data_IF_951169516845
#
_entry.id   IF_951169516845
#
_cell.length_a   1.000
_cell.length_b   1.000
_cell.length_c   1.000
_cell.angle_alpha   90.00
_cell.angle_beta   90.00
_cell.angle_gamma   90.00
#
_symmetry.space_group_name_H-M   'P 1'
#
loop_
_entity.id
_entity.type
_entity.pdbx_description
1 polymer ?
#
# COMPACT_ATOMS: atom_id res chain seq x y z
N UNK A 1 6.11 -8.05 6.91
CA UNK A 1 7.80 -8.65 6.75
C UNK A 1 7.54 -7.88 5.48
N UNK A 2 7.42 -6.41 4.94
CA UNK A 2 7.35 -5.86 3.92
C UNK A 2 8.94 -5.29 4.37
N UNK A 3 9.63 -4.77 3.35
CA UNK A 3 9.66 -5.44 2.02
C UNK A 3 9.99 -6.65 1.56
N UNK A 4 10.99 -7.36 2.39
CA UNK A 4 11.21 -8.99 2.23
C UNK A 4 10.45 -9.61 1.77
N UNK A 5 9.06 -9.87 2.40
CA UNK A 5 7.76 -10.75 2.08
C UNK A 5 6.69 -10.10 1.51
N UNK A 6 5.52 -10.36 0.94
CA UNK A 6 4.70 -9.53 0.48
C UNK A 6 2.76 -11.01 0.37
N UNK A 7 2.11 -10.02 1.07
CA UNK A 7 0.97 -10.91 0.93
C UNK A 7 0.34 -11.28 -0.63
N UNK A 8 0.32 -12.62 -0.60
CA UNK A 8 0.10 -13.31 -2.19
C UNK A 8 1.79 -14.42 -2.32
N UNK A 9 2.77 -14.12 -1.45
CA UNK A 9 4.15 -14.83 -1.77
C UNK A 9 3.68 -16.28 -1.37
N UNK A 10 4.23 -17.23 -2.02
CA UNK A 10 4.30 -18.65 -1.87
C UNK A 10 5.31 -18.94 -1.36
N UNK A 11 5.97 -19.69 0.20
CA UNK A 11 6.72 -19.54 0.65
C UNK A 11 7.20 -21.40 1.21
N UNK A 12 8.11 -21.16 0.52
CA UNK A 12 9.22 -22.85 0.66
C UNK A 12 9.68 -22.33 2.44
N UNK A 13 9.08 -23.44 3.21
CA UNK A 13 9.53 -23.82 4.74
C UNK A 13 10.15 -24.96 4.89
N UNK A 14 11.17 -25.12 5.75
CA UNK A 14 12.18 -25.79 5.89
C UNK A 14 11.75 -26.13 7.54
N UNK A 15 11.81 -27.74 7.95
CA UNK A 15 11.83 -27.62 9.32
C UNK A 15 12.88 -27.50 10.03
N UNK A 16 13.39 -27.06 11.12
CA UNK A 16 14.65 -26.47 11.80
C UNK A 16 14.66 -26.76 13.40
N UNK A 17 15.61 -27.67 13.62
CA UNK A 17 15.52 -27.57 15.28
C UNK A 17 16.18 -26.94 16.00
N UNK A 18 16.75 -25.60 15.55
CA UNK A 18 17.41 -24.49 15.97
C UNK A 18 17.19 -23.58 15.49
N UNK A 19 17.20 -22.51 15.87
CA UNK A 19 16.84 -20.70 14.83
C UNK A 19 17.31 -19.36 15.74
N UNK A 20 17.85 -19.17 15.03
CA UNK A 20 19.18 -17.97 15.06
C UNK A 20 18.33 -17.00 15.08
N UNK A 21 18.98 -15.77 15.76
CA UNK A 21 18.29 -14.40 15.42
C UNK A 21 19.04 -14.10 13.98
N UNK A 22 17.82 -13.56 13.23
CA UNK A 22 18.04 -13.22 11.86
C UNK A 22 17.00 -14.00 10.76
N UNK A 23 16.81 -15.18 11.24
CA UNK A 23 16.00 -16.29 10.85
C UNK A 23 14.28 -15.85 10.27
N UNK A 24 14.07 -16.02 9.54
CA UNK A 24 12.81 -15.84 9.47
C UNK A 24 11.58 -17.18 9.38
N UNK A 25 10.76 -17.34 10.02
CA UNK A 25 10.28 -18.73 10.62
C UNK A 25 8.42 -18.16 10.47
N UNK A 26 8.18 -19.42 10.59
CA UNK A 26 6.62 -19.33 10.66
C UNK A 26 6.33 -19.97 11.71
N UNK A 27 5.47 -19.11 12.58
CA UNK A 27 4.80 -19.66 14.10
C UNK A 27 3.48 -19.53 14.05
N UNK A 28 3.01 -20.22 15.19
CA UNK A 28 1.30 -19.40 15.94
C UNK A 28 1.45 -19.03 16.73
N UNK A 29 1.29 -17.83 17.12
CA UNK A 29 1.42 -17.06 17.56
C UNK A 29 0.34 -17.47 19.57
N UNK A 30 1.14 -17.77 20.56
CA UNK A 30 0.82 -17.95 21.73
C UNK A 30 -1.29 -17.31 21.97
N UNK A 31 -2.05 -18.58 21.91
CA UNK A 31 -3.46 -18.24 21.76
C UNK A 31 -3.94 -17.36 20.60
N UNK A 32 -3.21 -17.70 19.40
CA UNK A 32 -3.62 -16.90 18.30
C UNK A 32 -4.53 -17.97 17.38
N UNK A 33 -4.52 -18.01 16.29
CA UNK A 33 -5.29 -18.73 15.43
C UNK A 33 -5.05 -18.82 13.91
N UNK A 34 -3.99 -18.23 13.79
CA UNK A 34 -3.17 -17.69 12.63
C UNK A 34 -1.75 -17.69 12.41
N UNK A 35 -1.24 -17.90 11.37
CA UNK A 35 -0.21 -18.49 11.44
C UNK A 35 0.57 -17.16 10.87
N UNK A 36 1.85 -16.64 11.41
CA UNK A 36 2.36 -15.78 11.21
C UNK A 36 4.04 -16.04 10.53
N UNK A 37 4.47 -14.50 9.95
CA UNK A 37 5.39 -14.83 9.23
C UNK A 37 6.69 -13.44 9.78
N UNK A 38 7.49 -13.81 10.81
CA UNK A 38 8.31 -12.97 11.10
C UNK A 38 9.69 -13.63 11.34
N UNK A 39 10.32 -12.06 11.89
CA UNK A 39 12.23 -12.70 11.51
C UNK A 39 12.45 -12.47 13.08
N UNK A 40 12.97 -13.17 13.58
CA UNK A 40 13.83 -13.78 14.60
C UNK A 40 14.77 -12.51 15.31
N UNK A 41 14.32 -11.78 16.73
CA UNK A 41 15.17 -10.42 16.74
C UNK A 41 16.34 -11.16 18.01
N UNK A 42 15.81 -12.26 18.97
CA UNK A 42 16.53 -12.66 19.86
C UNK A 42 16.30 -13.80 20.04
N UNK A 43 17.29 -14.76 20.59
CA UNK A 43 16.89 -15.91 21.42
C UNK A 43 17.65 -16.12 23.16
N UNK A 44 16.45 -16.35 23.54
CA UNK A 44 17.30 -15.90 25.30
C UNK A 44 17.23 -16.88 26.17
N UNK A 45 17.10 -17.39 27.17
CA UNK A 45 16.80 -18.35 28.37
C UNK A 45 15.02 -17.98 28.05
N UNK A 46 14.56 -17.44 28.31
CA UNK A 46 12.76 -17.08 27.96
C UNK A 46 12.58 -17.68 27.00
N UNK A 47 12.98 -17.47 26.05
CA UNK A 47 12.52 -17.67 24.58
C UNK A 47 12.75 -17.07 23.29
N UNK A 48 12.04 -17.39 22.22
CA UNK A 48 12.38 -16.66 21.25
C UNK A 48 11.57 -15.55 20.78
N UNK A 49 12.14 -14.45 20.30
CA UNK A 49 11.35 -13.05 20.05
C UNK A 49 11.25 -13.15 18.77
N UNK A 50 10.33 -12.66 17.75
CA UNK A 50 10.08 -12.19 16.86
C UNK A 50 9.92 -10.89 16.68
N UNK A 51 9.99 -10.06 15.12
CA UNK A 51 9.55 -8.70 14.73
C UNK A 51 9.63 -8.76 13.24
N UNK A 52 8.63 -8.38 12.94
CA UNK A 52 8.43 -7.82 11.61
C UNK A 52 9.15 -6.80 10.92
N UNK A 53 9.94 -7.09 10.06
CA UNK A 53 10.55 -6.19 8.89
C UNK A 53 10.82 -5.11 9.15
N UNK A 54 8.93 -4.71 8.93
CA UNK A 54 8.96 -3.07 8.75
C UNK A 54 8.28 -2.45 10.20
N UNK A 55 8.38 -3.16 11.57
CA UNK A 55 7.56 -3.20 12.69
C UNK A 55 8.52 -1.96 13.93
N UNK A 56 8.59 -1.50 14.42
CA UNK A 56 9.05 -0.91 15.17
C UNK A 56 9.73 -1.56 16.47
N UNK A 57 9.06 -2.45 17.26
CA UNK A 57 9.26 -2.59 18.35
C UNK A 57 9.42 -4.62 17.92
N UNK A 58 9.88 -5.13 18.67
CA UNK A 58 9.32 -6.75 19.12
C UNK A 58 8.30 -6.83 19.18
N UNK A 59 7.95 -8.16 18.84
CA UNK A 59 6.65 -8.26 19.34
C UNK A 59 6.43 -8.78 20.93
N UNK A 60 5.19 -8.68 21.96
CA UNK A 60 5.15 -8.86 22.67
C UNK A 60 5.78 -10.09 23.22
N UNK A 61 5.22 -11.26 22.54
CA UNK A 61 5.08 -12.59 23.26
C UNK A 61 6.42 -13.27 22.87
N UNK A 62 6.45 -14.12 23.71
CA UNK A 62 7.66 -15.09 23.55
C UNK A 62 7.30 -16.32 22.91
N UNK A 63 7.95 -16.64 22.16
CA UNK A 63 7.71 -18.52 21.32
C UNK A 63 8.73 -19.64 21.95
N UNK A 64 8.10 -20.58 21.85
CA UNK A 64 8.82 -22.00 22.20
C UNK A 64 8.81 -22.51 20.74
N UNK A 65 10.01 -23.75 20.50
CA UNK A 65 10.08 -24.04 19.52
C UNK A 65 8.80 -24.88 19.34
N UNK A 66 8.13 -25.47 20.05
CA UNK A 66 7.04 -26.15 19.66
C UNK A 66 5.60 -25.21 19.09
N UNK A 67 6.26 -24.10 18.46
CA UNK A 67 5.27 -22.48 18.09
C UNK A 67 5.33 -22.59 16.47
N UNK A 68 6.56 -23.25 16.44
CA UNK A 68 7.33 -22.66 15.01
C UNK A 68 6.95 -23.61 14.23
N UNK A 69 6.40 -23.56 12.91
CA UNK A 69 6.58 -24.61 12.06
C UNK A 69 7.93 -24.81 11.00
N UNK A 70 8.64 -24.14 11.04
CA UNK A 70 10.00 -24.13 10.61
C UNK A 70 10.30 -22.70 10.00
N UNK A 71 11.21 -22.81 9.01
CA UNK A 71 12.10 -21.41 9.03
C UNK A 71 11.68 -21.41 7.18
N UNK A 72 11.99 -19.78 7.24
CA UNK A 72 11.48 -19.94 5.65
C UNK A 72 13.01 -19.98 4.81
N UNK A 73 12.73 -20.04 3.82
CA UNK A 73 14.20 -20.76 3.14
C UNK A 73 14.21 -19.91 1.38
N UNK A 74 13.19 -19.61 0.99
CA UNK A 74 12.37 -19.23 -0.39
C UNK A 74 11.02 -18.46 -0.14
N UNK A 75 10.32 -17.77 -1.08
CA UNK A 75 9.52 -16.78 -1.75
C UNK A 75 9.13 -17.08 -2.92
N UNK A 76 8.47 -17.14 -3.56
CA UNK A 76 7.52 -17.30 -4.86
C UNK A 76 6.55 -16.54 -4.81
N UNK A 77 6.56 -15.74 -5.83
CA UNK A 77 5.80 -14.61 -6.57
C UNK A 77 5.47 -14.13 -7.83
N UNK A 78 4.52 -14.92 -8.30
CA UNK A 78 4.10 -15.20 -9.81
C UNK A 78 5.33 -16.07 -9.84
N UNK A 79 5.83 -15.39 -11.56
CA UNK A 79 6.70 -16.16 -12.49
C UNK A 79 8.39 -16.22 -11.41
N UNK A 80 8.91 -14.65 -10.82
CA UNK A 80 9.33 -14.81 -9.49
C UNK A 80 9.66 -15.19 -8.17
N UNK A 81 11.25 -16.04 -8.34
CA UNK A 81 11.58 -16.97 -7.30
C UNK A 81 12.48 -15.71 -6.06
N UNK A 82 12.85 -15.72 -5.02
CA UNK A 82 13.81 -15.47 -4.35
C UNK A 82 14.40 -16.05 -2.89
N UNK A 83 15.53 -16.22 -2.58
CA UNK A 83 15.88 -16.89 -1.39
C UNK A 83 15.85 -15.76 -0.63
N UNK A 84 15.60 -16.04 1.00
CA UNK A 84 15.02 -15.40 2.06
C UNK A 84 16.31 -16.10 3.04
N UNK A 85 17.32 -14.74 3.06
CA UNK A 85 18.52 -14.58 3.80
C UNK A 85 17.88 -14.77 5.51
N UNK A 86 18.75 -15.93 6.06
CA UNK A 86 18.49 -16.01 7.56
C UNK A 86 20.05 -15.80 8.71
N UNK A 87 20.19 -16.08 9.64
CA UNK A 87 20.78 -15.85 10.65
C UNK A 87 21.39 -14.43 10.46
N UNK A 88 23.06 -14.16 10.56
CA UNK A 88 23.70 -12.93 10.37
C UNK A 88 23.51 -12.28 9.04
N UNK A 89 23.44 -13.06 8.06
CA UNK A 89 22.91 -11.99 6.42
C UNK A 89 21.18 -11.37 6.70
N UNK A 90 20.80 -12.10 7.60
CA UNK A 90 19.41 -11.53 7.67
C UNK A 90 19.27 -10.47 8.37
N UNK A 91 19.99 -10.70 9.69
CA UNK A 91 20.21 -9.88 10.72
C UNK A 91 21.13 -8.23 9.91
N UNK A 92 21.87 -8.40 8.93
CA UNK A 92 22.38 -7.33 8.05
C UNK A 92 21.29 -6.64 7.21
N UNK A 93 20.15 -7.35 6.88
CA UNK A 93 19.45 -7.29 5.82
C UNK A 93 18.20 -6.16 6.26
N UNK A 94 18.09 -6.74 7.19
CA UNK A 94 16.50 -6.45 8.21
C UNK A 94 16.98 -5.33 9.01
N UNK A 95 18.74 -4.90 9.34
CA UNK A 95 19.08 -3.79 9.71
C UNK A 95 19.26 -2.59 8.60
N UNK A 96 19.72 -2.97 7.54
CA UNK A 96 19.39 -2.26 5.81
C UNK A 96 18.75 -1.72 5.72
N UNK A 97 17.53 -2.48 5.86
CA UNK A 97 15.48 -2.34 5.24
C UNK A 97 15.16 -0.90 6.03
N UNK A 98 15.62 -1.25 7.38
CA UNK A 98 15.17 -0.07 8.51
C UNK A 98 15.99 0.95 8.57
N UNK A 99 17.12 0.89 8.19
CA UNK A 99 17.79 1.83 8.46
C UNK A 99 17.53 3.16 6.75
N UNK A 100 17.27 2.54 5.84
CA UNK A 100 16.55 3.15 4.49
C UNK A 100 15.27 3.44 4.73
N UNK A 101 14.36 2.85 5.55
CA UNK A 101 13.16 3.39 6.13
C UNK A 101 12.73 4.53 6.93
N UNK A 102 13.50 4.24 7.78
CA UNK A 102 14.19 6.05 8.73
C UNK A 102 14.64 6.30 7.72
N UNK A 103 15.80 7.00 6.63
CA UNK A 103 16.19 7.86 6.25
C UNK A 103 14.91 8.43 4.74
N UNK A 104 14.44 7.44 4.26
CA UNK A 104 13.29 8.14 4.06
C UNK A 104 12.55 8.73 4.69
N UNK A 105 12.28 8.23 5.83
CA UNK A 105 10.87 8.84 6.78
C UNK A 105 11.54 10.27 7.30
N UNK A 106 12.81 10.21 7.40
CA UNK A 106 13.60 11.55 7.51
C UNK A 106 13.76 12.81 6.31
N UNK A 107 13.98 12.20 5.46
CA UNK A 107 13.88 12.96 3.86
C UNK A 107 12.52 13.25 4.21
N UNK A 108 11.38 12.48 4.03
CA UNK A 108 9.95 12.82 3.70
C UNK A 108 9.38 14.13 4.43
N UNK A 109 10.28 13.85 5.80
CA UNK A 109 10.31 15.09 6.75
C UNK A 109 10.34 16.33 6.44
N UNK A 110 12.02 16.00 6.16
CA UNK A 110 12.60 17.62 5.82
C UNK A 110 12.02 18.12 4.42
N UNK A 111 11.48 17.47 3.17
CA UNK A 111 11.60 18.09 1.96
C UNK A 111 9.89 18.22 2.45
N UNK A 112 8.99 17.54 3.26
CA UNK A 112 7.38 18.17 3.39
C UNK A 112 7.30 19.67 3.40
N UNK A 113 8.02 20.36 4.01
CA UNK A 113 7.85 21.54 4.05
C UNK A 113 8.12 22.43 2.49
N UNK A 114 9.47 22.15 2.45
CA UNK A 114 9.61 22.69 0.23
C UNK A 114 8.59 22.43 -0.31
N UNK A 115 7.92 21.13 -0.59
CA UNK A 115 6.88 20.77 -0.98
C UNK A 115 5.65 21.09 -0.99
N UNK A 116 5.32 21.84 0.30
CA UNK A 116 4.03 22.35 0.60
C UNK A 116 4.37 23.86 -0.21
N UNK A 117 5.75 24.65 0.14
CA UNK A 117 5.54 25.82 -0.43
C UNK A 117 5.39 25.55 -1.75
N UNK A 118 6.18 24.67 -2.32
CA UNK A 118 5.71 24.45 -4.01
C UNK A 118 4.66 24.49 -4.39
N UNK A 119 4.24 23.45 -3.76
CA UNK A 119 2.20 23.40 -3.85
C UNK A 119 1.93 24.60 -4.01
N UNK A 120 2.18 25.58 -2.89
CA UNK A 120 1.36 27.06 -3.07
C UNK A 120 1.69 27.51 -3.48
N UNK A 121 3.22 27.54 -4.35
CA UNK A 121 3.43 28.61 -5.29
C UNK A 121 3.25 28.48 -6.49
N UNK A 122 2.45 26.93 -6.77
CA UNK A 122 1.63 26.77 -8.13
C UNK A 122 2.38 26.35 -9.28
N UNK A 123 4.35 26.57 -8.81
CA UNK A 123 4.59 26.72 -10.43
C UNK A 123 4.54 25.53 -11.33
N UNK A 124 4.01 24.63 -10.84
CA UNK A 124 4.60 23.27 -11.88
C UNK A 124 2.61 23.08 -12.84
N UNK A 125 1.71 23.87 -12.11
CA UNK A 125 0.94 23.86 -12.89
C UNK A 125 0.51 24.73 -14.12
N UNK A 126 1.40 25.46 -14.58
CA UNK A 126 1.86 25.71 -16.09
C UNK A 126 2.54 24.45 -17.01
N UNK A 127 3.19 23.74 -16.34
CA UNK A 127 4.06 22.61 -17.05
C UNK A 127 3.21 21.50 -17.41
N UNK A 128 2.00 21.37 -16.75
CA UNK A 128 1.23 20.08 -17.22
C UNK A 128 0.57 20.52 -18.73
N UNK A 129 0.66 19.38 -19.80
CA UNK A 129 0.58 19.31 -20.88
C UNK A 129 -1.36 19.24 -20.77
N UNK A 130 -1.69 19.96 -21.80
CA UNK A 130 -2.79 20.09 -22.29
C UNK A 130 -3.61 18.84 -21.94
N UNK A 131 -3.49 17.27 -22.68
CA UNK A 131 -3.63 16.05 -22.49
C UNK A 131 -3.85 15.59 -21.04
N UNK A 132 -2.68 16.21 -20.20
CA UNK A 132 -2.60 16.02 -18.92
C UNK A 132 -3.57 16.63 -17.81
N UNK A 133 -4.29 17.58 -18.39
CA UNK A 133 -5.32 18.41 -17.45
C UNK A 133 -6.28 17.52 -16.40
N UNK A 134 -6.61 17.99 -15.31
CA UNK A 134 -7.30 17.57 -14.80
C UNK A 134 -8.69 17.65 -14.63
N UNK A 135 -9.54 16.73 -14.43
CA UNK A 135 -10.50 16.30 -14.94
C UNK A 135 -11.43 15.91 -13.42
N UNK A 136 -12.76 16.09 -13.03
CA UNK A 136 -13.63 15.68 -12.23
C UNK A 136 -14.53 14.85 -12.62
N UNK A 137 -14.91 13.67 -12.10
CA UNK A 137 -15.93 12.82 -12.52
C UNK A 137 -16.45 12.50 -11.21
N UNK A 138 -17.78 12.32 -11.41
CA UNK A 138 -18.89 12.18 -10.64
C UNK A 138 -19.54 11.05 -10.17
N UNK A 139 -18.92 10.24 -9.78
CA UNK A 139 -19.84 8.79 -9.90
C UNK A 139 -20.47 8.10 -8.31
N UNK A 140 -21.49 8.05 -8.78
CA UNK A 140 -22.54 7.52 -7.84
C UNK A 140 -23.71 8.18 -7.75
N UNK A 141 -25.09 7.85 -7.15
CA UNK A 141 -26.71 8.18 -7.40
C UNK A 141 -26.58 9.03 -5.94
N UNK A 142 -27.67 10.04 -5.94
CA UNK A 142 -28.18 10.59 -4.82
C UNK A 142 -26.86 11.34 -3.95
N UNK A 143 -27.51 11.22 -2.55
CA UNK A 143 -26.56 11.51 -1.63
C UNK A 143 -25.20 10.95 -1.26
N UNK A 144 -24.87 9.58 -1.92
CA UNK A 144 -23.41 8.85 -2.07
C UNK A 144 -22.37 9.48 -2.64
N UNK A 145 -22.82 10.30 -3.99
CA UNK A 145 -22.46 10.73 -5.38
C UNK A 145 -20.80 11.16 -4.93
N UNK A 146 -19.25 10.55 -4.86
CA UNK A 146 -18.21 10.44 -4.83
C UNK A 146 -17.84 11.42 -6.17
N UNK A 147 -16.94 12.74 -6.12
CA UNK A 147 -16.10 12.94 -6.58
C UNK A 147 -14.77 12.04 -7.02
N UNK A 148 -14.53 12.06 -8.29
CA UNK A 148 -12.83 11.01 -8.45
C UNK A 148 -12.07 12.21 -9.54
N UNK A 149 -11.05 12.90 -9.12
CA UNK A 149 -10.18 13.46 -9.93
C UNK A 149 -9.08 12.74 -10.49
N UNK A 150 -8.86 12.61 -12.63
CA UNK A 150 -8.15 12.32 -13.10
C UNK A 150 -7.17 13.13 -13.79
N UNK A 151 -6.35 12.53 -14.08
CA UNK A 151 -5.13 13.46 -14.72
C UNK A 151 -4.61 11.79 -16.22
N UNK A 152 -5.21 12.77 -17.21
CA UNK A 152 -4.88 11.71 -18.52
C UNK A 152 -5.99 10.56 -18.29
N UNK A 153 -5.26 9.78 -18.05
CA UNK A 153 -6.03 8.11 -17.48
C UNK A 153 -6.23 7.29 -16.41
N UNK A 154 -4.98 8.38 -15.36
CA UNK A 154 -5.50 8.31 -13.99
C UNK A 154 -5.44 8.95 -13.02
N UNK A 155 -6.40 7.83 -11.74
CA UNK A 155 -6.99 8.96 -10.92
C UNK A 155 -6.17 8.91 -10.25
N UNK A 156 -5.85 10.52 -9.43
CA UNK A 156 -5.00 10.70 -8.95
C UNK A 156 -5.51 11.24 -7.48
N UNK A 157 -6.89 11.92 -6.98
CA UNK A 157 -7.93 12.00 -5.89
C UNK A 157 -9.05 11.79 -6.15
N UNK A 158 -9.57 11.48 -5.02
CA UNK A 158 -11.19 11.62 -4.44
C UNK A 158 -11.78 12.50 -3.48
N UNK A 159 -12.74 13.24 -3.68
CA UNK A 159 -13.16 13.50 -2.57
C UNK A 159 -14.67 12.36 -2.13
N UNK A 160 -14.63 11.88 -0.91
CA UNK A 160 -16.34 11.29 -0.02
C UNK A 160 -16.93 12.04 0.05
N UNK A 161 -18.01 11.72 -0.24
CA UNK A 161 -19.50 12.60 0.31
C UNK A 161 -19.14 13.19 1.82
N UNK A 162 -19.41 14.43 2.38
CA UNK A 162 -19.65 15.40 3.55
C UNK A 162 -18.10 15.42 3.65
N UNK A 163 -17.12 15.16 3.21
CA UNK A 163 -15.68 15.49 2.87
C UNK A 163 -15.59 17.17 2.63
N UNK A 164 -15.05 17.98 3.47
CA UNK A 164 -14.71 19.02 2.78
C UNK A 164 -13.45 19.44 1.84
N UNK A 165 -12.24 18.27 2.22
CA UNK A 165 -11.23 18.61 1.75
C UNK A 165 -10.93 17.49 0.66
N UNK A 166 -10.53 17.94 -0.83
CA UNK A 166 -9.60 16.56 -1.83
C UNK A 166 -8.78 15.81 -1.04
N UNK A 167 -8.78 14.75 -1.13
CA UNK A 167 -7.54 13.46 -0.65
C UNK A 167 -6.82 13.44 -2.41
N UNK A 168 -5.38 14.37 -2.68
CA UNK A 168 -5.21 14.37 -3.83
C UNK A 168 -3.74 13.09 -3.16
N UNK A 169 -3.49 12.69 -4.54
CA UNK A 169 -2.10 11.37 -3.91
C UNK A 169 -0.55 12.64 -4.63
N UNK A 170 0.46 12.46 -3.60
CA UNK A 170 1.44 13.11 -4.32
C UNK A 170 2.13 12.35 -5.00
N UNK A 171 2.40 12.64 -6.02
CA UNK A 171 3.11 14.08 -5.94
C UNK A 171 2.10 14.78 -6.63
N UNK A 172 0.94 14.60 -7.28
CA UNK A 172 0.23 14.77 -8.49
C UNK A 172 -0.57 16.46 -7.83
N UNK A 173 -0.74 16.67 -6.15
CA UNK A 173 -0.70 18.05 -5.67
C UNK A 173 0.03 18.58 -5.84
N UNK A 174 1.28 18.81 -6.31
CA UNK A 174 1.83 20.13 -7.21
C UNK A 174 1.69 20.66 -8.57
N UNK A 175 0.53 19.65 -9.12
CA UNK A 175 0.22 19.93 -10.25
C UNK A 175 -1.55 20.28 -10.39
N UNK A 176 -1.74 20.31 -9.34
CA UNK A 176 -3.51 20.48 -9.00
C UNK A 176 -4.00 21.54 -7.82
N UNK A 177 -4.84 22.47 -8.22
CA UNK A 177 -5.06 23.36 -7.36
C UNK A 177 -6.40 22.66 -6.46
N UNK A 178 -6.42 22.49 -5.56
CA UNK A 178 -6.97 21.74 -4.75
C UNK A 178 -8.60 22.79 -4.91
N UNK A 179 -8.15 23.78 -4.21
CA UNK A 179 -8.68 25.56 -4.46
C UNK A 179 -9.95 25.89 -5.20
N UNK A 180 -9.04 25.02 -6.82
CA UNK A 180 -10.19 25.72 -7.85
C UNK A 180 -11.32 24.08 -8.40
N UNK A 181 -11.09 23.54 -7.47
CA UNK A 181 -12.14 21.78 -8.05
C UNK A 181 -13.58 22.53 -7.15
N UNK A 182 -14.00 21.64 -8.22
CA UNK A 182 -15.61 21.86 -7.83
C UNK A 182 -15.63 21.38 -6.09
N UNK A 183 -16.44 21.95 -5.75
CA UNK A 183 -16.79 21.67 -3.95
C UNK A 183 -18.46 20.79 -3.63
N UNK A 184 -19.25 21.08 -5.00
CA UNK A 184 -20.17 19.76 -4.65
C UNK A 184 -20.12 19.04 -6.41
N UNK A 185 -21.34 18.06 -6.09
CA UNK A 185 -21.14 17.09 -7.75
C UNK A 185 -21.79 17.93 -8.73
N UNK A 186 -22.38 19.14 -8.30
CA UNK A 186 -23.82 19.88 -9.55
C UNK A 186 -22.83 20.75 -10.02
N UNK A 187 -21.33 21.14 -9.26
CA UNK A 187 -20.90 22.32 -10.19
C UNK A 187 -19.81 21.69 -11.37
N UNK A 188 -19.98 20.14 -11.53
CA UNK A 188 -19.24 19.41 -12.83
C UNK A 188 -19.74 19.61 -13.73
N UNK A 189 -21.40 20.04 -13.88
CA UNK A 189 -22.25 20.25 -15.54
C UNK A 189 -21.95 21.29 -16.18
N UNK A 190 -20.97 22.57 -15.99
CA UNK A 190 -21.58 23.82 -16.52
C UNK A 190 -19.93 24.28 -17.46
N UNK A 191 -19.48 23.13 -17.13
CA UNK A 191 -17.98 22.97 -18.45
C UNK A 191 -17.31 22.17 -19.52
N UNK A 192 -18.15 21.25 -19.65
CA UNK A 192 -17.85 20.68 -20.87
C UNK A 192 -18.77 20.75 -21.89
N UNK A 193 -18.59 21.47 -23.11
CA UNK A 193 -19.04 20.79 -24.81
C UNK A 193 -18.39 19.53 -24.97
N UNK A 194 -19.13 18.80 -25.44
CA UNK A 194 -18.89 17.58 -26.32
C UNK A 194 -18.10 16.28 -25.56
N UNK A 195 -19.57 15.36 -25.14
CA UNK A 195 -19.40 14.39 -25.15
C UNK A 195 -20.37 13.81 -25.92
N UNK A 196 -20.38 12.67 -27.13
CA UNK A 196 -21.70 12.11 -27.59
C UNK A 196 -22.01 11.03 -27.01
N UNK A 197 -23.13 11.20 -26.50
CA UNK A 197 -24.06 10.15 -26.05
C UNK A 197 -23.82 8.53 -26.89
N UNK A 198 -22.80 7.44 -26.66
CA UNK A 198 -23.12 6.31 -27.32
C UNK A 198 -24.65 5.76 -26.44
N UNK A 199 -24.90 5.28 -27.58
CA UNK A 199 -26.41 4.61 -27.86
C UNK A 199 -26.24 3.11 -26.67
N UNK A 200 -26.67 3.16 -25.83
CA UNK A 200 -27.31 1.70 -25.13
C UNK A 200 -27.38 0.62 -26.07
N UNK A 201 -26.52 -0.37 -25.68
CA UNK A 201 -26.50 -1.78 -25.90
C UNK A 201 -27.64 -2.51 -25.22
N UNK A 202 -28.38 -2.96 -25.47
CA UNK A 202 -29.27 -4.03 -24.80
C UNK A 202 -28.58 -5.26 -24.26
N UNK A 203 -28.18 -5.29 -23.13
CA UNK A 203 -27.82 -6.93 -22.50
C UNK A 203 -29.05 -8.03 -22.55
N UNK A 204 -28.93 -8.91 -23.73
CA UNK A 204 -30.12 -10.02 -23.45
C UNK A 204 -29.75 -10.68 -22.28
N UNK A 205 -31.11 -10.70 -21.75
CA UNK A 205 -31.12 -11.87 -20.49
C UNK A 205 -31.12 -13.68 -20.79
N UNK A 206 -30.41 -14.15 -20.65
CA UNK A 206 -30.46 -15.33 -20.74
C UNK A 206 -31.24 -15.99 -19.49
N UNK A 207 -32.17 -16.97 -19.91
CA UNK A 207 -33.00 -17.54 -19.62
C UNK A 207 -32.42 -19.04 -18.70
N UNK A 208 -32.64 -19.08 -17.32
CA UNK A 208 -32.43 -20.31 -16.44
C UNK A 208 -33.12 -21.22 -17.32
N UNK A 209 -32.67 -22.85 -17.41
CA UNK A 209 -33.32 -23.56 -17.31
C UNK A 209 -33.81 -24.46 -15.81
N UNK A 210 -35.36 -24.53 -15.97
CA UNK A 210 -35.68 -25.41 -15.03
C UNK A 210 -35.56 -26.96 -14.98
N UNK A 211 -34.92 -27.36 -14.21
CA UNK A 211 -35.24 -29.11 -14.00
C UNK A 211 -34.46 -29.48 -12.96
#
# INVERSE_FOLDING_TARGET
>A
MLPTLRPGDLLDVAHCDRVEPGDVIVYLPPGGDRWTVHRVFSVDGHGIRTRGDNNRSADPDFLQHKDILGRVTRFCRGRASGRVFGGSAGRVLALLVRALHRMNGLACRLLSPMYHRLCRRGLFRRLVPAAMRPRVVSVGRGSGQQLLLFMGRRMVGRRRPGEASWEIRRPYRLFVDAGSLPGRPFDVSEGSDGVPQSAGCPVPLADAPRA
#
